data_IF_256385124179
#
_entry.id   IF_256385124179
#
_cell.length_a   1.000
_cell.length_b   1.000
_cell.length_c   1.000
_cell.angle_alpha   90.00
_cell.angle_beta   90.00
_cell.angle_gamma   90.00
#
_symmetry.space_group_name_H-M   'P 1'
#
loop_
_entity.id
_entity.type
_entity.pdbx_description
1 polymer ?
#
# COMPACT_ATOMS: atom_id res chain seq x y z
N UNK A 1 2.07 24.19 -13.42
CA UNK A 1 1.92 22.95 -13.64
C UNK A 1 1.64 22.35 -13.28
N UNK A 2 0.33 21.70 -13.50
CA UNK A 2 -0.92 21.04 -12.58
C UNK A 2 -0.43 19.63 -12.75
N UNK A 3 -0.11 18.85 -11.28
CA UNK A 3 -0.35 17.27 -11.97
C UNK A 3 -1.43 17.18 -11.41
N UNK A 4 -2.16 16.36 -12.45
CA UNK A 4 -3.21 15.97 -12.05
C UNK A 4 -3.85 15.74 -13.63
N UNK A 5 -3.41 14.61 -13.96
CA UNK A 5 -4.37 13.73 -15.06
C UNK A 5 -5.39 13.27 -14.76
N UNK A 6 -6.40 12.72 -15.79
CA UNK A 6 -7.72 12.62 -15.33
C UNK A 6 -7.51 11.11 -15.29
N UNK A 7 -6.45 10.43 -14.65
CA UNK A 7 -6.48 8.88 -14.74
C UNK A 7 -6.38 8.59 -13.05
N UNK A 8 -7.52 9.21 -12.42
CA UNK A 8 -7.79 8.47 -11.39
C UNK A 8 -7.95 6.92 -11.63
N UNK A 9 -6.90 5.78 -11.58
CA UNK A 9 -7.28 4.55 -11.80
C UNK A 9 -7.81 3.61 -10.68
N UNK A 10 -7.86 4.39 -9.52
CA UNK A 10 -8.49 3.74 -8.10
C UNK A 10 -9.21 4.64 -7.74
N UNK A 11 -10.49 4.22 -6.77
CA UNK A 11 -10.90 4.87 -5.38
C UNK A 11 -10.19 6.02 -4.61
N UNK A 12 -10.43 6.67 -4.15
CA UNK A 12 -10.05 7.83 -3.49
C UNK A 12 -10.06 7.07 -2.20
N UNK A 13 -9.32 7.36 -1.37
CA UNK A 13 -9.30 7.53 0.40
C UNK A 13 -8.77 8.33 0.64
N UNK A 14 -10.02 8.57 1.40
CA UNK A 14 -10.34 9.82 2.89
C UNK A 14 -10.11 9.67 4.17
N UNK A 15 -8.89 9.92 4.82
CA UNK A 15 -8.92 9.66 6.30
C UNK A 15 -9.33 10.47 7.11
N UNK A 16 -10.12 10.23 8.16
CA UNK A 16 -10.82 10.69 8.67
C UNK A 16 -10.98 10.86 10.09
N UNK A 17 -10.56 11.33 11.36
CA UNK A 17 -10.20 11.55 12.62
C UNK A 17 -11.68 10.33 13.20
N UNK A 18 -11.32 9.27 13.91
CA UNK A 18 -11.52 8.44 14.38
C UNK A 18 -13.20 8.90 14.80
N UNK A 19 -13.09 9.83 15.78
CA UNK A 19 -14.86 10.49 16.53
C UNK A 19 -15.08 11.32 15.08
N UNK A 20 -14.76 11.55 14.09
CA UNK A 20 -15.63 12.32 13.18
C UNK A 20 -16.03 11.58 11.95
N UNK A 21 -15.58 10.23 12.20
CA UNK A 21 -16.23 9.25 11.19
C UNK A 21 -17.57 8.82 10.51
N UNK A 22 -18.25 9.07 12.24
CA UNK A 22 -19.87 8.97 11.51
C UNK A 22 -20.53 10.42 10.98
N UNK A 23 -19.68 11.43 11.79
CA UNK A 23 -20.65 12.66 11.29
C UNK A 23 -20.12 12.97 9.45
N UNK A 24 -18.58 12.58 9.18
CA UNK A 24 -18.31 12.57 7.70
C UNK A 24 -18.99 11.79 7.14
N UNK A 25 -19.59 10.44 7.40
CA UNK A 25 -20.44 9.72 7.03
C UNK A 25 -21.78 10.38 6.83
N UNK A 26 -22.57 11.23 7.58
CA UNK A 26 -23.78 11.80 7.50
C UNK A 26 -23.86 12.80 6.80
N UNK A 27 -22.39 13.28 6.68
CA UNK A 27 -22.08 14.90 5.90
C UNK A 27 -22.49 14.50 4.81
N UNK A 28 -21.70 13.38 3.81
CA UNK A 28 -20.99 12.70 2.80
C UNK A 28 -22.74 12.36 2.13
N UNK A 29 -23.69 11.72 2.72
CA UNK A 29 -25.03 11.36 2.60
C UNK A 29 -25.94 12.52 2.40
N UNK A 30 -25.86 13.63 2.86
CA UNK A 30 -26.09 14.69 2.94
C UNK A 30 -26.37 15.54 1.96
N UNK A 31 -25.08 15.65 1.35
CA UNK A 31 -24.55 16.16 0.29
C UNK A 31 -24.16 15.32 -0.94
N UNK A 32 -25.31 14.90 -1.41
CA UNK A 32 -25.49 13.82 -2.70
C UNK A 32 -24.73 13.06 -2.91
N UNK A 33 -24.54 11.93 -2.07
CA UNK A 33 -23.35 10.60 -2.08
C UNK A 33 -24.50 9.76 -1.47
N UNK A 34 -24.23 8.68 -2.29
CA UNK A 34 -25.60 7.30 -1.92
C UNK A 34 -23.99 6.61 -1.54
N UNK A 35 -24.48 5.76 0.17
CA UNK A 35 -23.74 5.02 0.80
C UNK A 35 -23.92 3.38 -0.01
N UNK A 36 -22.70 3.07 -0.56
CA UNK A 36 -22.86 1.62 -0.78
C UNK A 36 -22.09 0.69 0.27
N UNK A 37 -22.75 -0.73 0.21
CA UNK A 37 -21.91 -1.34 1.25
C UNK A 37 -20.35 -1.64 0.71
N UNK A 38 -19.62 -2.11 1.50
CA UNK A 38 -18.05 -1.99 1.04
C UNK A 38 -18.03 -3.59 0.69
N UNK A 39 -18.54 -4.10 -0.36
CA UNK A 39 -18.53 -5.58 -0.86
C UNK A 39 -17.80 -5.67 -1.97
N UNK A 40 -16.82 -5.12 -2.24
CA UNK A 40 -15.69 -5.24 -3.29
C UNK A 40 -15.08 -6.41 -2.47
N UNK A 41 -15.11 -7.72 -2.78
CA UNK A 41 -14.72 -9.20 -2.44
C UNK A 41 -12.89 -8.94 -2.59
N UNK A 42 -12.31 -8.05 -3.92
CA UNK A 42 -11.16 -7.65 -3.57
C UNK A 42 -10.62 -7.08 -2.06
N UNK A 43 -11.23 -6.24 -2.01
CA UNK A 43 -10.85 -5.88 0.60
C UNK A 43 -11.32 -7.20 1.47
N UNK A 44 -11.60 -8.23 0.78
CA UNK A 44 -12.42 -9.42 2.16
C UNK A 44 -12.31 -10.11 1.90
N UNK A 45 -11.50 -10.91 2.74
CA UNK A 45 -10.46 -11.98 3.28
C UNK A 45 -11.53 -12.76 4.03
N UNK A 46 -11.76 -14.24 4.61
CA UNK A 46 -12.52 -14.79 5.38
C UNK A 46 -12.23 -14.51 6.65
N UNK A 47 -10.87 -13.64 7.61
CA UNK A 47 -10.61 -13.33 8.58
C UNK A 47 -10.56 -12.21 8.52
N UNK A 48 -11.34 -11.15 7.67
CA UNK A 48 -11.73 -10.08 8.09
C UNK A 48 -12.51 -9.81 9.19
N UNK A 49 -12.76 -8.90 9.88
CA UNK A 49 -13.61 -8.32 11.04
C UNK A 49 -14.12 -7.51 10.65
N UNK A 50 -15.63 -7.98 10.27
CA UNK A 50 -16.47 -6.84 9.17
C UNK A 50 -16.99 -5.98 10.64
N UNK A 51 -16.94 -4.51 10.14
CA UNK A 51 -18.01 -3.72 10.94
C UNK A 51 -19.27 -4.18 9.66
N UNK A 52 -20.28 -4.37 10.40
CA UNK A 52 -21.71 -4.47 10.02
C UNK A 52 -22.06 -3.60 8.40
N UNK A 53 -21.22 -2.74 7.98
CA UNK A 53 -21.57 -1.63 7.45
C UNK A 53 -20.18 -1.69 5.76
N UNK A 54 -19.26 -2.71 6.71
CA UNK A 54 -18.23 -3.01 5.65
C UNK A 54 -16.55 -2.74 5.74
N UNK A 55 -15.98 -2.39 7.60
CA UNK A 55 -14.58 -2.49 7.62
C UNK A 55 -13.23 -1.89 6.55
N UNK A 56 -13.04 -1.07 7.40
CA UNK A 56 -13.43 -0.30 8.40
C UNK A 56 -13.59 1.04 8.17
N UNK A 57 -14.20 1.47 6.97
CA UNK A 57 -14.79 2.33 6.39
C UNK A 57 -16.17 2.43 5.46
N UNK A 58 -16.41 3.54 4.78
CA UNK A 58 -17.94 3.71 4.27
C UNK A 58 -17.27 4.15 2.65
N UNK A 59 -17.98 3.33 1.68
CA UNK A 59 -17.77 3.39 0.15
C UNK A 59 -19.04 4.40 0.06
N UNK A 60 -18.88 5.05 -1.16
CA UNK A 60 -20.00 5.99 -1.50
C UNK A 60 -19.47 6.78 -3.29
N UNK A 61 -20.65 6.69 -3.45
CA UNK A 61 -20.31 7.50 -5.69
C UNK A 61 -21.50 8.52 -4.82
N UNK A 62 -21.47 9.52 -6.06
CA UNK A 62 -21.95 10.72 -6.36
C UNK A 62 -23.29 10.10 -6.58
N UNK A 63 -24.31 10.93 -6.35
CA UNK A 63 -25.65 10.64 -6.75
C UNK A 63 -25.76 11.47 -8.11
N UNK A 64 -25.97 9.82 -8.91
CA UNK A 64 -25.93 10.39 -10.22
C UNK A 64 -27.61 10.53 -11.04
N UNK A 65 -27.47 12.28 -11.40
CA UNK A 65 -29.07 12.60 -12.41
C UNK A 65 -29.18 12.08 -13.52
N UNK A 66 -28.94 10.72 -13.62
CA UNK A 66 -29.20 10.63 -14.85
C UNK A 66 -29.99 8.92 -14.96
N UNK A 67 -30.27 8.37 -16.22
CA UNK A 67 -31.04 6.96 -15.81
C UNK A 67 -30.32 5.93 -16.72
N UNK A 68 -29.21 6.43 -16.86
CA UNK A 68 -28.44 5.38 -18.37
C UNK A 68 -27.25 4.56 -17.66
N UNK A 69 -26.91 4.58 -16.43
CA UNK A 69 -26.03 3.45 -15.76
C UNK A 69 -26.17 2.57 -14.85
N UNK A 70 -26.12 1.36 -16.23
CA UNK A 70 -26.70 0.01 -15.58
C UNK A 70 -26.03 -0.90 -14.79
N UNK A 71 -25.40 -2.11 -15.31
CA UNK A 71 -24.74 -2.86 -13.92
C UNK A 71 -23.31 -2.58 -13.80
N UNK A 72 -23.08 -1.06 -14.56
CA UNK A 72 -20.94 -0.79 -14.47
C UNK A 72 -21.12 0.25 -13.14
N UNK A 73 -22.37 0.79 -12.27
CA UNK A 73 -22.16 1.07 -10.93
C UNK A 73 -20.95 0.44 -10.02
N UNK A 74 -20.66 -0.50 -10.37
CA UNK A 74 -19.97 -1.94 -9.49
C UNK A 74 -18.38 -1.60 -9.67
N UNK A 75 -18.08 -1.42 -10.71
CA UNK A 75 -16.47 -1.01 -11.31
C UNK A 75 -16.42 0.85 -10.85
N UNK A 76 -17.82 2.01 -10.81
CA UNK A 76 -17.41 3.23 -10.84
C UNK A 76 -16.00 3.69 -9.59
N UNK A 77 -15.22 4.77 -9.67
CA UNK A 77 -14.24 5.29 -8.71
C UNK A 77 -15.39 5.86 -7.84
N UNK A 78 -14.38 5.40 -6.08
CA UNK A 78 -15.54 5.45 -5.35
C UNK A 78 -14.86 6.46 -4.39
N UNK A 79 -15.76 7.14 -3.62
CA UNK A 79 -15.06 7.60 -2.70
C UNK A 79 -14.80 6.46 -1.35
N UNK A 80 -13.75 6.52 -0.64
CA UNK A 80 -13.99 5.97 0.52
C UNK A 80 -13.41 6.32 1.92
N UNK A 81 -14.03 6.80 3.08
CA UNK A 81 -13.76 7.42 4.21
C UNK A 81 -13.20 6.22 5.27
N UNK A 82 -11.87 6.55 5.48
CA UNK A 82 -11.05 5.33 6.74
C UNK A 82 -11.40 6.02 8.08
N UNK A 83 -11.11 5.38 8.89
CA UNK A 83 -10.65 5.73 10.18
C UNK A 83 -9.23 5.96 10.30
N UNK A 84 -8.66 7.01 10.43
CA UNK A 84 -7.34 7.14 11.02
C UNK A 84 -6.18 6.31 12.24
N UNK A 85 -7.22 6.00 12.57
CA UNK A 85 -6.41 4.72 13.40
C UNK A 85 -5.87 3.53 12.11
N UNK A 86 -6.96 3.18 11.49
CA UNK A 86 -6.34 2.24 10.64
C UNK A 86 -5.68 2.56 9.56
N UNK A 87 -4.48 3.57 9.13
CA UNK A 87 -3.56 4.30 8.91
C UNK A 87 -2.30 4.70 9.43
N UNK A 88 -2.50 4.07 10.67
CA UNK A 88 -1.79 4.67 11.76
C UNK A 88 -1.05 5.99 11.98
N UNK A 89 -2.44 7.39 11.42
CA UNK A 89 -2.22 8.81 10.89
C UNK A 89 -2.98 9.08 12.46
N UNK A 90 -2.58 10.05 12.64
CA UNK A 90 -2.58 10.84 14.18
C UNK A 90 -3.24 12.03 13.75
N UNK A 91 -4.81 12.12 13.62
CA UNK A 91 -5.23 13.43 13.42
C UNK A 91 -6.40 14.07 14.49
N UNK A 92 -5.25 14.26 15.52
CA UNK A 92 -5.95 14.69 16.90
C UNK A 92 -5.62 16.08 16.43
N UNK A 93 -6.40 17.11 17.41
CA UNK A 93 -5.73 18.73 17.07
C UNK A 93 -4.53 18.87 17.32
N UNK A 94 -4.01 18.36 18.44
CA UNK A 94 -2.61 18.77 18.82
C UNK A 94 -1.80 17.98 18.11
N UNK A 95 -2.08 17.34 16.91
CA UNK A 95 -0.82 16.62 16.33
C UNK A 95 -0.94 17.19 15.16
N UNK A 96 -2.07 17.79 14.46
CA UNK A 96 -1.78 18.94 13.02
C UNK A 96 -1.08 19.27 12.79
N UNK A 97 -0.14 19.87 13.48
CA UNK A 97 0.77 20.87 13.15
C UNK A 97 2.25 20.04 12.88
N UNK A 98 1.94 19.06 13.19
CA UNK A 98 3.47 17.88 13.30
C UNK A 98 3.11 17.08 11.86
N UNK A 99 2.17 16.74 12.12
CA UNK A 99 1.40 15.35 11.13
C UNK A 99 1.02 15.84 9.60
N UNK A 100 0.05 17.12 9.59
CA UNK A 100 -0.43 17.87 8.53
C UNK A 100 -0.14 19.18 7.91
N UNK A 101 -0.65 19.40 7.02
CA UNK A 101 -0.12 20.91 6.45
C UNK A 101 -1.73 21.16 5.78
N UNK A 102 -1.88 22.72 6.06
CA UNK A 102 -2.97 22.96 4.74
C UNK A 102 -2.61 23.48 3.96
N UNK A 103 -2.97 23.02 2.86
CA UNK A 103 -2.74 23.75 1.63
C UNK A 103 -3.24 25.23 1.58
N UNK A 104 -2.61 26.18 0.98
CA UNK A 104 -3.30 27.43 0.63
C UNK A 104 -4.46 27.70 -0.33
N UNK A 105 -5.45 27.92 0.17
CA UNK A 105 -6.51 28.35 -0.52
C UNK A 105 -7.47 26.87 -0.69
N UNK A 106 -7.29 25.99 0.41
CA UNK A 106 -8.17 24.98 -0.08
C UNK A 106 -8.23 24.50 1.39
N UNK A 107 -9.93 23.50 2.03
CA UNK A 107 -10.33 23.25 3.10
C UNK A 107 -9.81 21.87 3.83
N UNK A 108 -8.14 21.54 2.75
CA UNK A 108 -7.68 20.29 3.35
C UNK A 108 -6.32 20.38 3.70
N UNK A 109 -6.65 19.39 4.60
CA UNK A 109 -5.02 19.29 5.14
C UNK A 109 -4.85 17.61 4.92
N UNK A 110 -3.41 17.72 4.47
CA UNK A 110 -2.25 17.05 3.79
C UNK A 110 -1.25 16.63 4.68
N UNK A 111 -1.07 15.22 4.74
CA UNK A 111 0.00 14.93 5.36
C UNK A 111 1.47 15.23 5.57
N UNK A 112 2.22 15.54 6.46
CA UNK A 112 3.37 15.50 6.08
C UNK A 112 4.43 14.46 5.38
N UNK A 113 5.19 14.63 4.89
CA UNK A 113 5.72 13.12 3.81
C UNK A 113 6.49 12.60 4.80
N UNK A 114 7.36 12.68 6.02
CA UNK A 114 7.46 11.89 6.74
C UNK A 114 6.40 11.17 7.75
N UNK A 115 5.36 11.87 7.93
CA UNK A 115 4.05 11.36 9.24
C UNK A 115 3.84 10.43 8.16
N UNK A 116 3.35 10.54 6.96
CA UNK A 116 2.93 9.58 6.20
C UNK A 116 3.79 8.29 6.22
N UNK A 117 4.69 9.15 5.43
CA UNK A 117 6.00 7.37 5.14
C UNK A 117 5.73 6.97 6.10
N UNK A 118 6.32 7.19 7.88
CA UNK A 118 6.09 6.42 8.92
C UNK A 118 4.95 5.56 9.08
N UNK A 119 4.13 6.15 8.66
CA UNK A 119 2.50 5.64 8.94
C UNK A 119 2.06 4.77 8.00
N UNK A 120 2.56 4.61 6.53
CA UNK A 120 2.93 3.47 6.01
C UNK A 120 3.65 2.35 6.38
N UNK A 121 4.99 2.62 6.67
CA UNK A 121 5.87 1.79 7.43
C UNK A 121 4.89 0.65 8.51
N UNK A 122 4.12 1.39 8.89
CA UNK A 122 3.94 1.14 10.20
C UNK A 122 2.26 0.04 9.75
N UNK A 123 1.84 0.57 9.02
CA UNK A 123 0.87 0.09 8.48
C UNK A 123 0.89 -1.07 7.53
N UNK A 124 2.38 -1.30 6.90
CA UNK A 124 3.06 -2.37 6.09
C UNK A 124 3.47 -3.27 7.12
N UNK A 125 4.05 -2.82 7.68
CA UNK A 125 5.34 -4.10 9.11
C UNK A 125 3.76 -4.86 9.26
N UNK A 126 2.80 -4.47 10.24
CA UNK A 126 1.71 -5.13 10.75
C UNK A 126 1.02 -5.76 9.77
N UNK A 127 0.81 -5.72 8.54
CA UNK A 127 -0.24 -6.58 7.64
C UNK A 127 0.62 -7.33 7.21
N UNK A 128 2.30 -7.56 6.92
CA UNK A 128 2.87 -8.20 6.70
C UNK A 128 3.31 -9.60 7.44
N UNK A 129 3.01 -8.88 8.69
CA UNK A 129 2.80 -10.25 10.03
C UNK A 129 1.54 -11.12 9.84
N UNK A 130 0.65 -10.72 8.97
CA UNK A 130 -0.70 -11.51 9.03
C UNK A 130 -1.15 -11.85 7.95
N UNK A 131 -1.04 -12.83 7.61
CA UNK A 131 -1.19 -13.65 6.29
C UNK A 131 -2.74 -13.65 5.71
N UNK A 132 -3.35 -13.45 6.52
CA UNK A 132 -5.07 -13.72 6.31
C UNK A 132 -5.77 -11.94 6.30
N UNK A 133 -4.78 -10.83 6.28
CA UNK A 133 -5.23 -9.21 6.41
C UNK A 133 -5.55 -9.03 4.43
N UNK A 134 -6.70 -8.74 4.44
CA UNK A 134 -7.17 -7.71 3.11
C UNK A 134 -5.68 -7.25 2.30
N UNK A 135 -5.81 -8.31 1.02
CA UNK A 135 -4.23 -8.69 0.36
C UNK A 135 -4.36 -7.45 -0.39
N UNK A 136 -5.16 -6.60 -1.04
CA UNK A 136 -5.69 -5.34 -2.01
C UNK A 136 -4.82 -4.25 -1.23
N UNK A 137 -6.06 -3.77 -0.07
CA UNK A 137 -5.84 -2.54 0.65
C UNK A 137 -4.46 -2.51 1.28
N UNK A 138 -3.89 -3.64 1.61
CA UNK A 138 -1.99 -3.73 1.87
C UNK A 138 -1.68 -3.76 0.40
N UNK A 139 -2.21 -4.36 -0.67
CA UNK A 139 -1.30 -4.24 -2.01
C UNK A 139 -1.26 -2.48 -2.15
N UNK A 140 -2.44 -1.93 -2.39
CA UNK A 140 -2.47 -0.05 -1.69
C UNK A 140 -1.73 0.47 -1.04
N UNK A 141 -1.28 0.05 0.31
CA UNK A 141 -0.48 0.62 1.30
C UNK A 141 0.84 -0.15 0.73
N UNK A 142 1.74 -0.93 -0.47
CA UNK A 142 2.78 -0.68 -0.55
C UNK A 142 3.05 -0.13 -2.40
N UNK A 143 1.59 -0.03 -2.76
CA UNK A 143 1.96 0.78 -4.01
C UNK A 143 2.39 2.23 -3.40
N UNK A 144 1.54 2.77 -2.50
CA UNK A 144 1.74 4.26 -1.95
C UNK A 144 2.96 4.24 -1.50
N UNK A 145 3.68 3.39 -0.22
CA UNK A 145 4.98 3.15 -0.36
C UNK A 145 5.90 3.21 -0.87
N UNK A 146 6.02 2.71 -2.42
CA UNK A 146 6.68 2.41 -3.62
C UNK A 146 6.96 3.80 -3.96
N UNK A 147 5.74 4.44 -4.30
CA UNK A 147 6.28 5.71 -4.51
C UNK A 147 6.57 7.18 -3.42
N UNK A 148 6.40 7.04 -1.88
CA UNK A 148 7.24 7.85 -1.28
C UNK A 148 8.96 7.58 -1.32
N UNK A 149 8.86 5.85 -0.97
CA UNK A 149 10.06 5.35 -0.78
C UNK A 149 11.23 5.91 -1.60
N UNK A 150 10.95 6.29 -3.07
CA UNK A 150 11.96 6.86 -4.00
C UNK A 150 12.04 8.16 -3.70
N UNK A 151 11.28 9.15 -2.78
CA UNK A 151 11.93 10.35 -2.30
C UNK A 151 12.71 10.23 -1.26
N UNK A 152 13.89 10.35 -1.85
CA UNK A 152 14.91 10.09 -0.79
C UNK A 152 15.62 11.41 0.14
N UNK A 153 14.65 12.76 0.28
CA UNK A 153 14.88 13.51 1.27
C UNK A 153 15.10 13.31 2.54
N UNK A 154 13.37 12.86 2.60
CA UNK A 154 13.08 12.09 3.80
C UNK A 154 13.78 10.76 4.41
N UNK A 155 14.65 10.27 4.04
CA UNK A 155 14.68 8.67 4.36
C UNK A 155 15.96 8.84 5.34
N UNK A 156 16.62 10.05 5.34
CA UNK A 156 17.54 10.58 6.36
C UNK A 156 16.94 10.82 8.18
N UNK A 157 15.54 11.67 7.59
CA UNK A 157 14.91 11.85 9.10
C UNK A 157 13.95 10.97 10.04
N UNK A 158 14.28 9.65 8.76
CA UNK A 158 13.67 8.39 9.46
C UNK A 158 14.07 7.69 10.57
N UNK A 159 13.48 7.58 12.07
CA UNK A 159 13.75 6.27 12.84
C UNK A 159 14.71 5.06 12.55
N UNK A 160 15.83 4.76 13.26
CA UNK A 160 16.97 3.92 12.96
C UNK A 160 16.03 2.60 12.37
N UNK A 161 15.04 2.07 13.02
CA UNK A 161 14.49 1.30 12.79
C UNK A 161 13.66 1.16 11.62
N UNK A 162 12.93 2.55 11.20
CA UNK A 162 12.40 2.66 9.66
C UNK A 162 13.13 2.68 8.97
N UNK A 163 14.53 3.67 9.04
CA UNK A 163 15.51 3.43 7.79
C UNK A 163 16.24 1.60 7.84
N UNK A 164 16.18 0.61 8.41
CA UNK A 164 16.56 -0.54 8.37
C UNK A 164 15.18 -0.78 7.89
N UNK A 165 14.24 -0.20 8.05
CA UNK A 165 12.69 -1.43 6.95
C UNK A 165 13.36 -1.19 5.44
N UNK A 166 13.06 0.56 5.34
CA UNK A 166 12.94 0.89 3.85
C UNK A 166 14.59 0.47 3.45
N UNK A 167 15.44 0.02 4.30
CA UNK A 167 16.63 -0.56 2.82
C UNK A 167 16.57 -2.06 2.65
N UNK A 168 15.26 -2.58 3.62
CA UNK A 168 15.73 -4.42 3.62
C UNK A 168 14.45 -4.34 2.75
N UNK A 169 13.39 -4.00 3.32
CA UNK A 169 11.86 -4.56 2.78
C UNK A 169 11.64 -4.67 1.15
N UNK A 170 12.17 -3.87 0.70
CA UNK A 170 11.90 -3.47 -0.66
C UNK A 170 12.68 -4.69 -1.49
N UNK A 171 13.91 -4.76 -0.97
CA UNK A 171 15.05 -6.00 -1.56
C UNK A 171 15.29 -7.13 -1.39
N UNK A 172 14.53 -8.26 -0.45
CA UNK A 172 13.86 -8.99 -0.10
C UNK A 172 12.97 -9.72 -0.82
N UNK A 173 13.46 -10.61 -1.16
CA UNK A 173 12.59 -11.67 -2.44
C UNK A 173 11.41 -12.35 -1.71
N UNK A 174 12.16 -13.15 -0.74
CA UNK A 174 11.34 -14.46 0.02
C UNK A 174 10.26 -13.59 0.93
N UNK A 175 8.89 -13.93 1.10
CA UNK A 175 7.84 -13.56 2.01
C UNK A 175 8.24 -13.82 3.39
N UNK A 176 9.48 -14.95 3.66
CA UNK A 176 9.64 -15.55 5.09
C UNK A 176 10.95 -14.39 5.25
N UNK A 177 11.51 -14.09 4.71
CA UNK A 177 12.49 -12.60 4.78
C UNK A 177 11.99 -11.29 5.01
N UNK A 178 10.86 -10.93 4.30
CA UNK A 178 10.28 -10.01 4.91
C UNK A 178 9.39 -9.73 6.14
N UNK A 179 8.92 -11.23 6.41
CA UNK A 179 8.64 -11.58 7.99
C UNK A 179 9.50 -11.29 9.19
N UNK A 180 10.76 -11.79 8.58
CA UNK A 180 12.20 -11.41 9.51
C UNK A 180 12.35 -10.04 9.39
N UNK A 181 12.34 -9.09 8.35
CA UNK A 181 12.42 -7.49 8.32
C UNK A 181 11.46 -7.07 9.25
N UNK A 182 10.07 -7.01 9.49
CA UNK A 182 9.12 -6.90 9.72
C UNK A 182 9.16 -6.99 11.74
N UNK A 183 9.76 -8.20 12.18
CA UNK A 183 10.62 -8.67 13.22
C UNK A 183 11.83 -7.67 13.64
N UNK A 184 12.38 -7.66 13.08
CA UNK A 184 13.82 -7.17 13.53
C UNK A 184 13.43 -5.85 13.71
N UNK A 185 12.75 -4.95 12.62
CA UNK A 185 12.37 -3.97 13.15
C UNK A 185 11.76 -3.72 14.41
N UNK A 186 10.77 -4.29 14.54
CA UNK A 186 9.74 -4.34 16.11
C UNK A 186 10.69 -4.33 17.47
N UNK A 187 12.27 -5.19 17.23
CA UNK A 187 13.33 -5.92 17.96
C UNK A 187 14.08 -3.97 18.01
N UNK A 188 14.82 -3.46 17.10
CA UNK A 188 15.09 -2.87 17.09
C UNK A 188 14.55 -1.31 17.91
N UNK A 189 13.26 -1.25 17.29
CA UNK A 189 12.17 -0.48 17.85
C UNK A 189 12.31 -0.09 19.38
N UNK A 190 12.36 -1.67 20.25
CA UNK A 190 12.52 -1.81 21.75
C UNK A 190 13.70 -2.04 21.86
N UNK A 191 14.99 -1.24 21.57
CA UNK A 191 16.24 -1.65 21.86
C UNK A 191 17.01 -2.99 22.30
N UNK A 192 16.67 -4.00 21.81
CA UNK A 192 16.56 -5.16 21.94
C UNK A 192 17.87 -6.07 20.95
N UNK A 193 18.17 -4.76 19.71
CA UNK A 193 18.72 -5.41 19.02
C UNK A 193 19.34 -4.55 18.02
N UNK A 194 20.78 -4.36 17.75
CA UNK A 194 21.21 -3.11 16.83
C UNK A 194 20.62 -3.43 15.40
N UNK A 195 20.73 -2.11 13.97
CA UNK A 195 20.38 -2.47 13.46
C UNK A 195 21.24 -3.13 12.14
N UNK A 196 22.82 -3.15 12.57
CA UNK A 196 23.85 -3.75 11.76
C UNK A 196 23.80 -4.60 12.27
N UNK A 197 23.48 -5.59 13.50
CA UNK A 197 23.37 -7.17 13.68
C UNK A 197 21.70 -8.09 13.61
N UNK A 198 20.61 -7.14 13.07
CA UNK A 198 19.64 -7.50 12.41
C UNK A 198 20.21 -7.87 10.97
N UNK A 199 20.82 -6.74 10.31
CA UNK A 199 20.78 -6.63 8.72
C UNK A 199 21.65 -8.36 8.60
N UNK A 200 22.78 -8.49 9.53
CA UNK A 200 22.99 -9.97 9.19
C UNK A 200 22.41 -11.03 9.01
N UNK A 201 21.24 -10.92 10.00
CA UNK A 201 20.54 -12.45 10.04
C UNK A 201 19.71 -12.12 8.85
N UNK A 202 18.82 -11.20 8.47
CA UNK A 202 18.13 -11.42 6.97
C UNK A 202 18.61 -12.05 6.22
N UNK A 203 17.66 -13.13 5.97
CA UNK A 203 18.44 -13.60 4.42
C UNK A 203 18.36 -12.53 3.23
N UNK A 204 19.53 -12.76 2.34
CA UNK A 204 19.92 -11.83 1.21
C UNK A 204 20.00 -12.59 -0.40
N UNK A 205 18.84 -13.46 -0.51
CA UNK A 205 18.75 -14.36 -1.65
C UNK A 205 18.85 -13.07 -3.18
N UNK A 206 18.27 -12.16 -3.02
CA UNK A 206 18.22 -11.40 -3.95
C UNK A 206 19.76 -11.19 -4.17
N UNK A 207 20.90 -10.87 -3.64
CA UNK A 207 22.05 -10.95 -3.86
C UNK A 207 22.94 -12.21 -4.84
N UNK A 208 22.24 -13.34 -3.75
CA UNK A 208 22.96 -14.21 -4.81
C UNK A 208 22.42 -14.42 -5.97
N UNK A 209 21.07 -14.44 -6.41
CA UNK A 209 20.17 -13.93 -7.68
C UNK A 209 21.15 -13.33 -8.18
N UNK A 210 21.20 -11.54 -7.89
CA UNK A 210 22.00 -10.40 -8.85
C UNK A 210 23.22 -11.17 -9.00
N UNK A 211 24.23 -11.86 -8.19
CA UNK A 211 25.33 -12.19 -8.72
C UNK A 211 25.34 -13.43 -9.99
N UNK A 212 24.76 -14.29 -9.80
CA UNK A 212 24.30 -15.42 -10.84
C UNK A 212 24.10 -14.81 -12.10
N UNK A 213 23.19 -13.44 -12.31
CA UNK A 213 22.61 -12.70 -13.30
C UNK A 213 23.97 -12.16 -13.83
N UNK A 214 24.78 -11.83 -12.73
CA UNK A 214 25.80 -10.97 -13.49
C UNK A 214 27.17 -11.62 -14.11
N UNK A 215 27.24 -13.01 -13.43
CA UNK A 215 28.07 -14.28 -14.19
C UNK A 215 27.97 -14.30 -15.68
N UNK A 216 26.06 -14.54 -15.63
CA UNK A 216 25.58 -15.01 -17.23
C UNK A 216 25.63 -13.86 -18.05
N UNK A 217 24.94 -12.64 -17.52
CA UNK A 217 25.56 -11.43 -18.38
C UNK A 217 27.03 -11.27 -18.70
N UNK A 218 27.92 -11.54 -17.85
CA UNK A 218 29.25 -11.90 -18.59
C UNK A 218 29.64 -12.38 -19.63
N UNK A 219 29.14 -13.49 -19.14
CA UNK A 219 28.92 -14.80 -20.09
C UNK A 219 28.22 -14.59 -21.50
N UNK A 220 27.64 -14.10 -21.55
CA UNK A 220 26.74 -13.54 -22.83
C UNK A 220 27.25 -12.43 -23.62
N UNK A 221 28.13 -11.36 -22.77
CA UNK A 221 28.91 -10.53 -23.68
C UNK A 221 30.10 -10.51 -24.08
N UNK A 222 30.82 -11.59 -23.33
CA UNK A 222 31.82 -12.27 -24.12
C UNK A 222 31.56 -13.33 -25.15
N UNK A 223 30.07 -13.98 -25.12
CA UNK A 223 29.89 -14.98 -26.28
C UNK A 223 29.00 -14.03 -27.64
N UNK A 224 29.21 -12.75 -27.77
CA UNK A 224 28.62 -11.92 -28.71
C UNK A 224 29.57 -11.63 -29.82
N UNK A 225 30.09 -13.12 -30.13
CA UNK A 225 30.77 -13.66 -31.39
C UNK A 225 29.81 -14.04 -32.07
N UNK A 226 28.41 -14.84 -31.77
CA UNK A 226 27.62 -14.82 -32.12
C UNK A 226 26.07 -15.52 -31.37
N UNK A 227 25.23 -14.76 -31.76
CA UNK A 227 23.54 -14.82 -31.41
C UNK A 227 23.30 -16.21 -31.59
N UNK A 228 22.04 -16.89 -31.12
CA UNK A 228 21.13 -16.07 -30.59
C UNK A 228 20.44 -16.25 -29.11
N UNK A 229 19.77 -15.32 -28.30
CA UNK A 229 19.36 -14.97 -27.20
C UNK A 229 18.20 -16.17 -26.69
N UNK A 230 18.11 -16.97 -25.56
CA UNK A 230 17.77 -17.77 -25.03
C UNK A 230 16.20 -16.34 -24.05
N UNK A 231 15.44 -17.04 -25.00
CA UNK A 231 14.04 -16.18 -24.32
C UNK A 231 13.85 -17.25 -23.25
N UNK A 232 13.75 -17.20 -22.12
CA UNK A 232 12.90 -17.45 -21.05
C UNK A 232 11.50 -17.34 -21.20
N UNK A 233 10.89 -18.48 -21.61
CA UNK A 233 9.42 -18.60 -21.72
C UNK A 233 8.51 -18.97 -20.59
N UNK A 234 8.53 -18.02 -20.08
CA UNK A 234 7.28 -18.37 -18.51
C UNK A 234 6.37 -18.66 -19.09
N UNK A 235 6.33 -20.62 -19.02
CA UNK A 235 5.10 -21.26 -19.57
C UNK A 235 3.49 -20.87 -18.40
N UNK A 236 3.06 -20.09 -18.82
CA UNK A 236 1.49 -20.11 -18.37
C UNK A 236 0.50 -21.38 -18.87
N UNK A 237 0.29 -22.32 -17.82
CA UNK A 237 -0.82 -22.93 -18.66
C UNK A 237 -2.18 -22.40 -18.98
N UNK A 238 -2.24 -21.86 -20.18
CA UNK A 238 -3.88 -21.87 -20.50
C UNK A 238 -5.10 -22.61 -19.67
N UNK A 239 -6.12 -22.00 -19.15
CA UNK A 239 -7.33 -23.11 -18.98
C UNK A 239 -7.75 -23.43 -20.23
N UNK A 240 -7.87 -24.89 -19.97
CA UNK A 240 -8.83 -25.54 -20.79
C UNK A 240 -10.16 -25.47 -20.85
N UNK A 241 -10.83 -24.72 -22.05
CA UNK A 241 -12.50 -24.79 -22.19
C UNK A 241 -12.89 -26.08 -22.26
N UNK A 242 -14.27 -26.80 -21.23
CA UNK A 242 -14.97 -27.51 -21.14
C UNK A 242 -16.03 -26.86 -21.29
N UNK A 243 -16.10 -27.17 -22.41
CA UNK A 243 -17.65 -27.20 -23.46
C UNK A 243 -18.00 -28.78 -22.77
N UNK A 244 -19.52 -28.79 -21.74
CA UNK A 244 -19.99 -29.62 -21.19
C UNK A 244 -21.61 -28.92 -22.17
N UNK A 245 -22.12 -30.11 -22.98
CA UNK A 245 -23.70 -30.15 -23.44
C UNK A 245 -24.43 -30.28 -22.32
#
# INVERSE_FOLDING_TARGET
MALGGPLLLSDIYLVVADDELELARSALTSHGFDELPQTHQRFFFPATKESPTGWPGYRFLPHEVGPDDGPDRYWATSTIIMPASFWHLDLSPGSWTTTTFLVPDTAYRFPCRLAYLRAMIDVIAERHGVEELNSQITSYFKIQYSYLSVLGDVLACLPVEDQFFVDLFGKVILNSAKKKVCYFRQQIRAGLITPEKARTLVPRKDLEVAAIKAKYSKLGQNANGGKPAVRFLFHFPHPSTSSSK
#
